data_IF_388707893315
#
_entry.id   IF_388707893315
#
_cell.length_a   1.000
_cell.length_b   1.000
_cell.length_c   1.000
_cell.angle_alpha   90.00
_cell.angle_beta   90.00
_cell.angle_gamma   90.00
#
_symmetry.space_group_name_H-M   'P 1'
#
loop_
_entity.id
_entity.type
_entity.pdbx_description
1 polymer ?
#
# COMPACT_ATOMS: atom_id res chain seq x y z
N UNK A 1 -25.22 -3.47 -34.38
CA UNK A 1 -24.07 -4.19 -34.12
C UNK A 1 -23.32 -3.10 -33.67
N UNK A 2 -22.04 -3.15 -33.02
CA UNK A 2 -22.48 -4.12 -31.33
C UNK A 2 -21.92 -3.59 -30.55
N UNK A 3 -22.48 -2.92 -29.55
CA UNK A 3 -22.15 -1.86 -27.81
C UNK A 3 -20.61 -3.83 -27.31
N UNK A 4 -19.80 -3.34 -27.38
CA UNK A 4 -19.41 -3.89 -26.52
C UNK A 4 -17.66 -3.41 -26.36
N UNK A 5 -17.51 -2.33 -25.53
CA UNK A 5 -16.23 -2.11 -25.85
C UNK A 5 -15.70 -1.35 -24.27
N UNK A 6 -16.05 -2.49 -22.91
CA UNK A 6 -16.05 -2.67 -21.76
C UNK A 6 -15.44 -3.69 -20.83
N UNK A 7 -14.90 -4.79 -22.02
CA UNK A 7 -14.49 -6.04 -21.29
C UNK A 7 -12.99 -5.32 -21.02
N UNK A 8 -12.51 -4.77 -20.15
CA UNK A 8 -11.27 -3.92 -19.79
C UNK A 8 -11.23 -5.54 -18.87
N UNK A 9 -10.26 -5.90 -18.97
CA UNK A 9 -10.17 -7.80 -17.78
C UNK A 9 -9.57 -7.35 -16.31
N UNK A 10 -10.85 -7.23 -15.94
CA UNK A 10 -10.09 -7.27 -14.58
C UNK A 10 -9.99 -8.47 -14.25
N UNK A 11 -8.45 -8.35 -13.94
CA UNK A 11 -7.88 -9.50 -13.09
C UNK A 11 -8.25 -9.63 -11.54
N UNK A 12 -9.49 -10.12 -11.18
CA UNK A 12 -9.42 -10.18 -9.80
C UNK A 12 -8.90 -10.93 -9.30
N UNK A 13 -7.75 -10.80 -8.40
CA UNK A 13 -6.90 -11.67 -7.63
C UNK A 13 -7.79 -11.60 -6.66
N UNK A 14 -7.63 -13.16 -6.21
CA UNK A 14 -7.90 -13.24 -4.53
C UNK A 14 -7.34 -12.71 -3.45
N UNK A 15 -7.94 -12.26 -2.13
CA UNK A 15 -7.42 -10.96 -1.79
C UNK A 15 -6.53 -11.44 -1.00
N UNK A 16 -6.44 -12.71 -0.24
CA UNK A 16 -5.10 -13.16 -0.27
C UNK A 16 -3.82 -12.79 -0.65
N UNK A 17 -3.45 -12.87 -2.07
CA UNK A 17 -2.68 -12.97 -3.67
C UNK A 17 -2.95 -11.00 -3.31
N UNK A 18 -3.68 -10.34 -3.13
CA UNK A 18 -3.05 -8.78 -2.97
C UNK A 18 -2.36 -8.41 -2.34
N UNK A 19 -1.13 -7.56 -2.99
CA UNK A 19 -0.42 -7.03 -1.95
C UNK A 19 -0.88 -5.25 -1.61
N UNK A 20 -1.01 -4.74 -0.81
CA UNK A 20 -1.15 -3.37 -0.94
C UNK A 20 -0.15 -2.28 -1.48
N UNK A 21 -0.69 -1.60 -2.36
CA UNK A 21 0.02 -0.86 -3.03
C UNK A 21 0.28 0.62 -2.11
N UNK A 22 -0.60 0.76 -1.02
CA UNK A 22 -0.23 2.41 -0.44
C UNK A 22 -0.50 2.05 0.73
N UNK A 23 -0.03 2.82 1.27
CA UNK A 23 -0.30 3.54 2.73
C UNK A 23 -1.41 2.93 3.51
N UNK A 24 -2.64 3.89 2.97
CA UNK A 24 -3.73 3.86 3.31
C UNK A 24 -4.43 2.74 3.37
N UNK A 25 -4.14 1.52 2.18
CA UNK A 25 -4.72 0.54 2.23
C UNK A 25 -3.97 -0.59 3.01
N UNK A 26 -2.41 -0.56 3.14
CA UNK A 26 -1.95 -1.82 4.50
C UNK A 26 -2.53 -1.21 5.33
N UNK A 27 -2.61 0.31 5.82
CA UNK A 27 -3.23 0.26 7.36
C UNK A 27 -4.96 0.39 7.43
N UNK A 28 -5.54 0.35 6.25
CA UNK A 28 -6.75 -0.12 6.32
C UNK A 28 -7.21 -1.70 6.07
N UNK A 29 -6.59 -2.33 5.38
CA UNK A 29 -6.22 -3.69 5.97
C UNK A 29 -5.68 -4.13 7.33
N UNK A 30 -5.17 -3.72 7.98
CA UNK A 30 -4.28 -3.87 8.91
C UNK A 30 -5.51 -3.46 10.56
N UNK A 31 -6.61 -2.64 9.80
CA UNK A 31 -7.61 -2.15 10.83
C UNK A 31 -6.72 -0.92 11.95
N UNK A 32 -5.68 -0.20 10.80
CA UNK A 32 -4.47 0.93 11.52
C UNK A 32 -4.63 1.99 11.26
N UNK A 33 -5.68 2.36 10.78
CA UNK A 33 -6.42 3.41 9.98
C UNK A 33 -6.48 5.22 11.34
N UNK A 34 -7.33 4.88 12.28
CA UNK A 34 -7.38 5.49 13.04
C UNK A 34 -6.20 5.00 14.35
N UNK A 35 -5.32 3.98 14.35
CA UNK A 35 -4.39 3.71 15.02
C UNK A 35 -3.37 5.28 15.89
N UNK A 36 -2.71 4.83 16.89
CA UNK A 36 -1.85 5.77 17.29
C UNK A 36 -0.69 5.76 16.08
N UNK A 37 -0.16 7.07 15.66
CA UNK A 37 1.06 7.33 14.50
C UNK A 37 2.10 6.02 15.03
N UNK A 38 2.71 5.75 15.97
CA UNK A 38 3.79 4.33 16.36
C UNK A 38 3.34 3.11 16.26
N UNK A 39 2.03 3.20 15.99
CA UNK A 39 1.43 1.61 15.83
C UNK A 39 1.61 1.68 13.88
N UNK A 40 1.09 2.90 13.68
CA UNK A 40 1.02 3.08 11.95
C UNK A 40 2.31 2.55 11.17
N UNK A 41 3.27 3.67 12.12
CA UNK A 41 4.85 3.57 11.57
C UNK A 41 5.07 2.19 11.95
N UNK A 42 5.25 1.38 12.78
CA UNK A 42 5.22 -0.28 13.06
C UNK A 42 5.18 -0.63 12.15
N UNK A 43 3.75 -0.94 11.60
CA UNK A 43 3.14 -1.47 10.40
C UNK A 43 3.91 -1.36 8.90
N UNK A 44 4.12 -0.01 8.72
CA UNK A 44 4.60 0.38 7.93
C UNK A 44 6.39 -0.27 7.84
N UNK A 45 6.86 0.16 8.87
CA UNK A 45 8.38 -0.56 8.80
C UNK A 45 8.00 -2.46 8.38
N UNK A 46 7.26 -2.92 9.16
CA UNK A 46 7.26 -4.23 8.91
C UNK A 46 6.81 -4.46 7.00
N UNK A 47 5.66 -4.01 6.54
CA UNK A 47 6.01 -3.48 5.31
C UNK A 47 6.68 -3.46 4.69
N UNK A 48 7.62 -2.34 4.54
CA UNK A 48 8.29 -2.03 3.99
C UNK A 48 10.09 -2.95 3.57
N UNK A 49 10.20 -3.67 4.98
CA UNK A 49 11.11 -4.70 5.15
C UNK A 49 10.59 -5.96 4.44
N UNK A 50 9.22 -6.31 3.83
CA UNK A 50 8.98 -7.58 3.05
C UNK A 50 8.49 -7.41 1.95
N UNK A 51 9.08 -6.13 1.21
CA UNK A 51 9.02 -5.99 -0.39
C UNK A 51 9.77 -5.02 -0.45
N UNK A 52 10.17 -4.96 -2.14
CA UNK A 52 11.26 -3.84 -2.64
C UNK A 52 10.07 -2.52 -2.92
N UNK A 53 10.59 -1.68 -2.42
CA UNK A 53 10.32 -0.18 -2.58
C UNK A 53 10.54 0.03 -4.50
N UNK A 54 9.25 0.52 -4.41
CA UNK A 54 8.50 0.93 -5.59
C UNK A 54 8.24 2.41 -5.71
N UNK A 55 8.35 2.98 -6.70
CA UNK A 55 8.00 4.83 -6.73
C UNK A 55 6.82 5.09 -6.32
N UNK A 56 6.03 4.25 -6.68
CA UNK A 56 4.58 4.19 -5.93
C UNK A 56 4.35 4.73 -4.38
N UNK A 57 5.29 3.22 -4.11
CA UNK A 57 5.36 3.30 -2.28
C UNK A 57 5.87 4.56 -1.40
N UNK A 58 6.77 4.28 -2.33
CA UNK A 58 7.90 5.82 -2.12
C UNK A 58 6.96 7.27 -1.51
N UNK A 59 6.28 7.02 -2.87
CA UNK A 59 5.43 8.41 -3.16
C UNK A 59 4.17 8.62 -1.88
N UNK A 60 3.29 7.61 -1.83
CA UNK A 60 2.87 6.64 -0.84
C UNK A 60 3.08 7.18 0.43
N UNK A 61 4.21 7.15 1.01
CA UNK A 61 5.17 7.20 2.43
C UNK A 61 5.41 8.54 2.46
N UNK A 62 5.72 9.13 1.82
CA UNK A 62 6.05 10.57 1.57
C UNK A 62 4.76 11.29 1.94
N UNK A 63 4.01 10.98 1.11
CA UNK A 63 2.23 11.64 0.92
C UNK A 63 1.72 11.58 2.33
N UNK A 64 1.75 10.64 2.95
CA UNK A 64 1.18 9.93 4.47
C UNK A 64 2.15 10.72 5.18
N UNK A 65 2.82 11.13 5.19
CA UNK A 65 4.14 11.99 6.08
C UNK A 65 4.64 10.53 7.00
N UNK A 66 4.90 9.67 6.75
CA UNK A 66 6.36 9.07 7.05
C UNK A 66 7.53 8.78 6.24
N UNK A 67 8.15 10.07 5.58
CA UNK A 67 9.26 10.04 4.61
C UNK A 67 10.06 9.16 5.30
N UNK A 68 10.22 9.83 6.75
CA UNK A 68 11.25 9.59 7.42
C UNK A 68 11.46 7.87 7.86
N UNK A 69 10.52 6.99 7.09
CA UNK A 69 10.35 5.81 7.85
C UNK A 69 11.43 4.98 5.99
N UNK A 70 11.72 5.84 5.03
CA UNK A 70 12.40 5.80 3.91
C UNK A 70 14.04 6.30 4.05
N UNK A 71 14.45 6.79 5.01
CA UNK A 71 15.58 7.26 4.99
C UNK A 71 16.76 6.25 5.91
N UNK A 72 15.62 5.68 7.16
CA UNK A 72 16.13 4.49 7.52
C UNK A 72 16.07 3.10 7.19
N UNK A 73 15.19 3.04 6.12
CA UNK A 73 15.42 1.63 4.96
C UNK A 73 16.44 1.69 3.97
N UNK A 74 17.70 2.93 3.82
CA UNK A 74 18.44 2.69 3.22
C UNK A 74 20.09 2.48 3.62
#
# INVERSE_FOLDING_TARGET
MDGNRFTDDLHLVPADQYQPVTVTELLRRQGLVDAPRDQQARALRDWLNSRPMTPLVEYSVRRNGFGELLDDAG
#
